data_IF_007597969844
#
_entry.id   IF_007597969844
#
_cell.length_a   1.000
_cell.length_b   1.000
_cell.length_c   1.000
_cell.angle_alpha   90.00
_cell.angle_beta   90.00
_cell.angle_gamma   90.00
#
_symmetry.space_group_name_H-M   'P 1'
#
loop_
_entity.id
_entity.type
_entity.pdbx_description
1 polymer ?
#
# COMPACT_ATOMS: atom_id res chain seq x y z
N UNK A 1 -9.37 2.91 24.36
CA UNK A 1 -9.16 2.10 22.83
C UNK A 1 -8.24 3.05 22.07
N UNK A 2 -7.27 1.95 21.39
CA UNK A 2 -6.26 2.40 20.56
C UNK A 2 -6.62 3.25 19.17
N UNK A 3 -6.25 4.40 19.34
CA UNK A 3 -6.41 4.99 17.94
C UNK A 3 -5.13 5.56 17.00
N UNK A 4 -4.79 5.03 15.62
CA UNK A 4 -4.26 5.42 15.09
C UNK A 4 -4.97 6.39 13.77
N UNK A 5 -4.26 7.42 13.47
CA UNK A 5 -4.38 8.05 12.21
C UNK A 5 -3.20 7.83 11.18
N UNK A 6 -4.01 7.57 10.50
CA UNK A 6 -3.33 7.56 9.05
C UNK A 6 -3.39 8.24 7.98
N UNK A 7 -2.31 9.33 7.20
CA UNK A 7 -2.03 10.31 6.49
C UNK A 7 -1.92 9.21 4.77
N UNK A 8 -3.09 9.81 4.10
CA UNK A 8 -3.01 8.98 2.58
C UNK A 8 -2.36 10.35 2.18
N UNK A 9 -1.50 10.19 1.06
CA UNK A 9 -0.84 10.81 0.46
C UNK A 9 -1.37 10.86 -1.59
N UNK A 10 -2.18 11.21 -1.56
CA UNK A 10 -3.00 10.31 -3.38
C UNK A 10 -2.12 11.87 -4.48
N UNK A 11 -0.64 10.61 -4.78
CA UNK A 11 0.12 11.65 -5.56
C UNK A 11 0.02 11.95 -6.83
N UNK A 12 0.32 12.63 -7.64
CA UNK A 12 0.11 13.47 -9.21
C UNK A 12 1.84 12.45 -9.15
N UNK A 13 2.12 11.41 -9.52
CA UNK A 13 3.39 10.98 -9.80
C UNK A 13 3.68 11.26 -10.90
N UNK A 14 4.98 12.39 -11.03
CA UNK A 14 5.58 12.65 -12.43
C UNK A 14 6.33 10.90 -12.70
N UNK A 15 6.17 10.74 -13.80
CA UNK A 15 6.62 9.75 -14.02
C UNK A 15 7.91 9.69 -14.65
N UNK A 16 9.04 8.41 -14.33
CA UNK A 16 10.38 8.83 -14.05
C UNK A 16 10.66 9.63 -13.60
N UNK A 17 10.36 10.38 -12.95
CA UNK A 17 11.33 11.61 -11.78
C UNK A 17 11.40 11.54 -10.33
N UNK A 18 11.65 10.52 -9.60
CA UNK A 18 12.57 10.32 -8.65
C UNK A 18 12.42 11.48 -7.67
N UNK A 19 13.24 12.34 -7.84
CA UNK A 19 13.22 13.66 -6.87
C UNK A 19 12.37 14.63 -7.27
N UNK A 20 11.29 14.69 -8.00
CA UNK A 20 10.26 15.54 -8.45
C UNK A 20 9.28 15.25 -7.77
N UNK A 21 8.94 13.88 -7.12
CA UNK A 21 8.27 12.86 -6.82
C UNK A 21 8.42 12.99 -4.87
N UNK A 22 9.42 12.87 -4.58
CA UNK A 22 10.12 13.08 -3.40
C UNK A 22 9.52 14.31 -3.11
N UNK A 23 10.48 15.46 -3.29
CA UNK A 23 10.17 16.79 -3.51
C UNK A 23 8.61 16.75 -3.16
N UNK A 24 8.11 16.42 -4.03
CA UNK A 24 6.14 16.66 -3.83
C UNK A 24 5.35 16.42 -2.85
N UNK A 25 6.12 15.04 -1.95
CA UNK A 25 6.09 14.24 -1.10
C UNK A 25 6.14 15.47 0.58
N UNK A 26 7.35 16.01 0.11
CA UNK A 26 7.61 16.53 1.31
C UNK A 26 6.95 17.89 0.94
N UNK A 27 6.88 18.77 0.11
CA UNK A 27 5.60 19.95 0.12
C UNK A 27 4.34 19.93 0.33
N UNK A 28 4.21 18.36 -0.19
CA UNK A 28 2.68 17.89 0.77
C UNK A 28 2.55 17.71 2.12
N UNK A 29 3.85 17.49 2.85
CA UNK A 29 3.47 16.80 4.03
C UNK A 29 3.72 18.15 4.79
N UNK A 30 4.73 19.33 4.38
CA UNK A 30 4.76 20.45 5.18
C UNK A 30 3.76 21.49 5.20
N UNK A 31 2.52 21.26 3.98
CA UNK A 31 1.43 22.04 3.93
C UNK A 31 0.52 21.46 4.90
N UNK A 32 0.79 20.15 5.54
CA UNK A 32 -0.45 19.68 6.44
C UNK A 32 -0.14 20.61 8.09
N UNK A 33 -1.24 20.60 8.92
CA UNK A 33 -1.42 21.29 9.71
C UNK A 33 -0.66 19.85 10.75
N UNK A 34 -1.27 18.93 10.16
CA UNK A 34 -1.47 17.60 11.08
C UNK A 34 -0.71 16.16 10.54
N UNK A 35 0.58 15.63 10.53
CA UNK A 35 0.27 14.48 9.89
C UNK A 35 -0.28 12.95 11.13
N UNK A 36 -0.45 12.16 10.19
CA UNK A 36 -0.95 10.89 11.22
C UNK A 36 0.19 10.08 11.60
N UNK A 37 -0.21 9.22 12.63
CA UNK A 37 0.87 8.52 12.96
C UNK A 37 1.46 7.64 12.02
N UNK A 38 0.97 7.35 10.70
CA UNK A 38 1.35 6.81 9.82
C UNK A 38 0.99 7.72 8.19
N UNK A 39 1.86 7.72 7.52
CA UNK A 39 2.18 7.98 6.15
C UNK A 39 1.99 6.99 5.04
N UNK A 40 0.62 6.93 4.12
CA UNK A 40 0.78 6.22 3.75
C UNK A 40 0.81 6.62 1.96
N UNK A 41 1.80 6.19 0.99
CA UNK A 41 2.35 6.33 0.27
C UNK A 41 1.97 5.53 -1.16
N UNK A 42 1.32 5.81 -2.28
CA UNK A 42 1.19 4.88 -3.65
C UNK A 42 2.33 4.14 -4.21
N UNK A 43 2.26 2.87 -4.33
CA UNK A 43 2.72 1.73 -5.25
C UNK A 43 3.70 2.46 -6.11
N UNK A 44 5.06 1.99 -6.05
CA UNK A 44 6.36 2.68 -7.23
C UNK A 44 6.28 4.31 -7.15
N UNK A 45 5.85 5.16 -6.21
CA UNK A 45 5.62 6.45 -6.05
C UNK A 45 6.65 7.50 -6.52
N UNK A 46 8.12 6.98 -6.35
CA UNK A 46 9.35 7.50 -7.21
C UNK A 46 9.15 7.20 -8.57
N UNK A 47 8.15 6.35 -9.48
CA UNK A 47 9.03 6.13 -10.85
C UNK A 47 7.58 5.82 -11.76
N UNK A 48 6.75 5.76 -11.07
CA UNK A 48 5.81 5.11 -12.44
C UNK A 48 5.44 3.37 -12.06
N UNK A 49 4.84 3.03 -13.02
CA UNK A 49 4.81 2.09 -12.72
C UNK A 49 4.65 1.13 -14.31
N UNK A 50 4.26 1.64 -15.55
CA UNK A 50 4.41 0.83 -16.69
C UNK A 50 5.45 1.44 -17.48
N UNK A 51 6.35 1.07 -18.10
CA UNK A 51 7.78 0.86 -18.67
C UNK A 51 7.45 0.37 -20.27
N UNK A 52 8.36 0.83 -21.32
CA UNK A 52 8.62 0.13 -22.47
C UNK A 52 9.34 -1.08 -22.13
N UNK A 53 10.49 -1.35 -21.44
CA UNK A 53 10.83 -2.70 -20.89
C UNK A 53 11.29 -2.27 -19.54
N UNK A 54 12.22 -3.39 -19.19
CA UNK A 54 12.48 -3.66 -18.00
C UNK A 54 13.62 -3.01 -17.50
N UNK A 55 14.19 -2.64 -18.15
CA UNK A 55 15.67 -1.74 -18.27
C UNK A 55 15.69 -0.61 -17.79
N UNK A 56 14.24 0.09 -18.42
CA UNK A 56 14.45 1.47 -18.13
C UNK A 56 13.52 1.80 -16.41
N UNK A 57 13.17 0.33 -15.90
CA UNK A 57 12.52 0.51 -14.40
C UNK A 57 13.71 -0.08 -13.98
N UNK A 58 14.47 -0.75 -13.90
CA UNK A 58 15.73 -1.26 -13.52
C UNK A 58 16.92 -0.15 -13.13
N UNK A 59 17.06 0.52 -13.95
CA UNK A 59 18.10 1.87 -13.75
C UNK A 59 17.33 2.94 -12.40
N UNK A 60 15.84 3.19 -12.31
CA UNK A 60 15.29 3.98 -11.56
C UNK A 60 15.43 2.74 -10.28
N UNK A 61 15.68 1.71 -10.01
CA UNK A 61 15.48 0.83 -8.76
C UNK A 61 16.59 1.07 -8.19
N UNK A 62 16.47 1.17 -6.75
CA UNK A 62 17.48 1.41 -5.76
C UNK A 62 17.40 0.51 -4.80
N UNK A 63 19.23 -0.13 -4.30
CA UNK A 63 19.48 -1.45 -3.49
C UNK A 63 18.75 -0.51 -2.11
N UNK A 64 18.59 -0.86 -1.32
CA UNK A 64 17.69 0.00 0.25
C UNK A 64 19.13 0.13 1.03
N UNK A 65 20.13 -0.38 0.86
CA UNK A 65 21.39 0.15 1.95
C UNK A 65 22.01 1.06 1.37
N UNK A 66 21.69 1.47 0.20
CA UNK A 66 22.15 2.89 -0.11
C UNK A 66 21.51 3.15 -1.11
N UNK A 67 20.27 3.75 -0.75
CA UNK A 67 18.91 4.49 -1.14
C UNK A 67 19.08 6.04 -0.74
N UNK A 68 18.72 6.85 -1.82
CA UNK A 68 18.36 8.06 -1.31
C UNK A 68 16.87 8.52 -1.11
N UNK A 69 15.96 7.75 -1.88
CA UNK A 69 14.83 7.87 -1.63
C UNK A 69 14.74 7.80 0.22
N UNK A 70 14.80 6.46 0.52
CA UNK A 70 15.18 6.18 1.65
C UNK A 70 15.36 6.80 3.13
N UNK A 71 16.90 7.88 2.54
CA UNK A 71 17.29 9.22 3.33
C UNK A 71 16.34 9.75 3.39
N UNK A 72 16.08 9.97 2.32
CA UNK A 72 14.80 11.42 2.18
C UNK A 72 13.48 11.07 3.14
N UNK A 73 12.77 9.60 3.20
CA UNK A 73 11.67 9.14 3.61
C UNK A 73 12.28 9.41 5.08
N UNK A 74 13.37 8.96 5.36
CA UNK A 74 14.22 9.12 6.88
C UNK A 74 13.50 10.48 7.67
N UNK A 75 14.37 11.48 7.06
CA UNK A 75 14.20 13.16 7.17
C UNK A 75 12.96 13.07 7.43
N UNK A 76 11.83 13.02 6.80
CA UNK A 76 10.55 13.26 6.32
C UNK A 76 9.56 12.69 7.89
N UNK A 77 9.80 11.17 8.14
CA UNK A 77 9.46 10.86 8.69
C UNK A 77 9.70 11.55 10.35
N UNK A 78 11.49 11.49 10.43
CA UNK A 78 11.65 12.21 11.90
C UNK A 78 11.30 13.84 11.82
N UNK A 79 11.34 14.40 11.05
CA UNK A 79 10.88 15.75 10.87
C UNK A 79 8.74 15.71 11.57
N UNK A 80 8.32 15.32 10.25
CA UNK A 80 6.78 14.90 10.94
C UNK A 80 6.24 13.81 11.87
N UNK A 81 7.27 12.99 12.49
CA UNK A 81 7.00 12.26 13.67
C UNK A 81 6.10 11.23 13.54
N UNK A 82 6.10 10.67 11.81
CA UNK A 82 5.34 9.86 11.58
C UNK A 82 5.84 8.54 10.92
N UNK A 83 5.32 6.87 10.94
CA UNK A 83 6.01 5.93 10.18
C UNK A 83 5.73 6.06 8.71
N UNK A 84 6.45 6.21 7.45
CA UNK A 84 6.03 6.22 6.55
C UNK A 84 5.79 4.89 5.75
N UNK A 85 4.94 4.74 5.36
CA UNK A 85 5.01 3.52 3.54
C UNK A 85 4.09 3.56 3.09
N UNK A 86 5.45 3.34 1.93
CA UNK A 86 5.99 3.73 0.25
C UNK A 86 6.24 2.74 -0.18
N UNK A 87 5.38 2.74 -1.60
CA UNK A 87 6.07 1.84 -2.40
C UNK A 87 7.55 2.23 -3.30
N UNK A 88 8.25 1.55 -3.52
CA UNK A 88 9.60 1.72 -4.23
C UNK A 88 10.16 0.65 -5.50
N UNK A 89 10.60 1.02 -6.33
CA UNK A 89 11.67 -0.10 -6.76
C UNK A 89 12.92 -0.59 -6.25
N UNK A 90 12.93 -1.40 -5.99
CA UNK A 90 14.25 -2.27 -5.27
C UNK A 90 14.87 -2.90 -5.98
N UNK A 91 16.38 -3.02 -5.82
CA UNK A 91 17.37 -3.59 -6.75
C UNK A 91 18.12 -4.11 -5.03
N UNK A 92 18.18 -5.48 -5.31
CA UNK A 92 18.73 -6.43 -4.62
C UNK A 92 19.40 -7.30 -5.04
N UNK A 93 20.60 -7.34 -4.77
CA UNK A 93 22.05 -7.67 -5.73
C UNK A 93 21.86 -7.71 -7.76
N UNK A 94 21.19 -9.12 -7.88
CA UNK A 94 20.75 -9.11 -9.57
C UNK A 94 19.20 -9.29 -9.51
N UNK A 95 18.40 -8.98 -8.34
CA UNK A 95 17.08 -9.06 -8.67
C UNK A 95 16.20 -7.90 -8.50
N UNK A 96 15.35 -7.57 -9.37
CA UNK A 96 14.59 -6.31 -8.82
C UNK A 96 12.77 -6.66 -8.41
N UNK A 97 12.25 -5.99 -7.33
CA UNK A 97 11.23 -6.34 -6.65
C UNK A 97 10.45 -4.89 -7.08
N UNK A 98 8.82 -5.12 -6.95
CA UNK A 98 7.98 -4.12 -7.11
C UNK A 98 7.88 -3.90 -4.85
N UNK A 99 8.42 -3.48 -4.19
CA UNK A 99 8.41 -3.33 -2.73
C UNK A 99 7.69 -1.90 -2.20
N UNK A 100 7.48 -2.67 -0.69
CA UNK A 100 6.92 -1.45 -0.31
C UNK A 100 8.10 -1.23 1.25
N UNK A 101 8.36 0.10 1.47
CA UNK A 101 9.41 0.04 3.03
C UNK A 101 8.66 1.02 3.73
N UNK A 102 8.92 0.23 5.20
CA UNK A 102 8.54 0.70 5.99
C UNK A 102 9.41 1.43 7.01
N UNK A 103 9.61 3.29 7.04
CA UNK A 103 10.63 3.64 7.18
C UNK A 103 10.34 4.91 8.78
N UNK A 104 10.76 5.27 9.49
CA UNK A 104 11.00 6.29 10.74
C UNK A 104 11.60 7.05 10.32
N UNK A 105 12.03 7.81 11.73
CA UNK A 105 13.35 8.81 11.87
C UNK A 105 14.57 7.91 12.08
N UNK A 106 14.63 6.48 12.12
CA UNK A 106 15.68 6.05 12.82
C UNK A 106 16.45 5.18 11.33
N UNK A 107 15.40 5.18 9.93
CA UNK A 107 15.52 4.41 8.76
C UNK A 107 14.72 3.43 8.73
N UNK A 108 14.93 2.74 7.64
CA UNK A 108 14.40 1.42 7.49
C UNK A 108 13.77 0.13 8.36
N UNK A 109 12.98 -0.13 8.83
CA UNK A 109 12.45 -0.48 9.45
C UNK A 109 12.17 -1.82 9.24
N UNK A 110 10.89 -2.28 8.24
CA UNK A 110 10.49 -3.29 7.22
C UNK A 110 10.53 -2.91 6.32
N UNK A 111 10.33 -4.29 5.20
CA UNK A 111 10.07 -4.07 4.01
C UNK A 111 9.25 -5.10 3.63
N UNK A 112 8.48 -5.29 2.25
CA UNK A 112 7.84 -5.66 2.03
C UNK A 112 7.65 -6.41 0.53
N UNK A 113 7.77 -7.75 -0.51
CA UNK A 113 8.03 -7.73 -1.75
C UNK A 113 6.52 -7.72 -2.07
N UNK A 114 6.31 -7.49 -2.99
CA UNK A 114 4.84 -7.92 -3.66
C UNK A 114 4.81 -9.46 -3.98
N UNK A 115 3.47 -9.67 -4.18
CA UNK A 115 3.47 -11.61 -3.56
C UNK A 115 2.83 -11.76 -5.20
N UNK A 116 1.78 -11.08 -5.60
CA UNK A 116 0.89 -11.58 -6.81
C UNK A 116 1.79 -10.62 -7.89
N UNK A 117 1.71 -10.96 -8.82
CA UNK A 117 2.37 -10.20 -10.26
C UNK A 117 1.60 -9.48 -11.57
N UNK A 118 1.00 -9.19 -12.13
CA UNK A 118 0.31 -8.64 -12.69
C UNK A 118 1.56 -8.81 -14.50
N UNK A 119 1.14 -9.07 -15.38
CA UNK A 119 1.78 -8.92 -16.39
C UNK A 119 3.17 -8.26 -16.63
N UNK A 120 2.99 -7.06 -16.45
CA UNK A 120 3.64 -6.00 -16.35
C UNK A 120 4.50 -6.24 -15.56
N UNK A 121 4.35 -6.55 -13.65
CA UNK A 121 5.34 -7.19 -12.78
C UNK A 121 5.79 -8.08 -13.19
N UNK A 122 5.66 -9.12 -14.12
CA UNK A 122 6.36 -10.12 -14.65
C UNK A 122 7.57 -10.09 -15.44
N UNK A 123 7.59 -8.80 -16.00
CA UNK A 123 8.32 -8.49 -17.06
C UNK A 123 9.76 -7.92 -16.69
N UNK A 124 9.22 -6.80 -15.28
CA UNK A 124 9.62 -5.88 -14.16
C UNK A 124 11.11 -6.51 -12.98
N UNK A 125 9.72 -7.41 -12.09
CA UNK A 125 10.39 -7.87 -11.47
C UNK A 125 10.16 -9.07 -10.45
N UNK A 126 11.10 -9.60 -9.82
CA UNK A 126 11.17 -11.41 -9.27
C UNK A 126 9.82 -11.00 -8.23
N UNK A 127 9.22 -12.32 -7.79
CA UNK A 127 7.99 -12.18 -7.22
C UNK A 127 8.53 -12.17 -5.50
N UNK A 128 7.55 -11.69 -4.56
CA UNK A 128 7.55 -12.14 -3.27
C UNK A 128 7.84 -13.01 -2.44
N UNK A 129 7.68 -13.87 -1.19
CA UNK A 129 7.16 -15.00 -1.00
C UNK A 129 7.16 -14.97 0.81
N UNK A 130 7.48 -13.54 1.36
CA UNK A 130 6.91 -13.20 2.66
C UNK A 130 6.04 -12.19 2.93
N UNK A 131 5.37 -12.35 4.25
CA UNK A 131 4.53 -11.34 4.07
C UNK A 131 5.31 -10.36 5.52
N UNK A 132 4.60 -9.22 5.35
CA UNK A 132 4.77 -8.19 6.31
C UNK A 132 3.47 -8.24 7.07
N UNK A 133 3.60 -8.00 8.57
CA UNK A 133 3.05 -7.54 9.87
C UNK A 133 3.70 -6.58 10.80
N UNK A 134 3.19 -5.41 11.00
CA UNK A 134 4.03 -5.02 12.00
C UNK A 134 2.93 -4.55 13.37
N UNK A 135 3.28 -4.24 14.61
CA UNK A 135 2.39 -3.32 15.39
C UNK A 135 2.82 -1.54 15.82
N UNK A 136 1.81 -1.14 15.57
CA UNK A 136 1.69 0.31 16.20
C UNK A 136 0.71 0.79 17.47
N UNK A 137 0.84 1.17 18.08
CA UNK A 137 0.12 1.58 19.27
C UNK A 137 -1.28 0.50 19.49
N UNK A 138 -0.80 -0.93 19.46
CA UNK A 138 -1.59 -1.54 19.88
C UNK A 138 -2.43 -2.45 18.90
N UNK A 139 -2.33 -1.64 17.52
CA UNK A 139 -2.42 -2.31 16.33
C UNK A 139 -2.15 -3.21 15.77
N UNK A 140 -2.30 -4.20 14.89
CA UNK A 140 -1.49 -5.24 13.83
C UNK A 140 -2.05 -4.72 12.11
N UNK A 141 -0.76 -4.19 11.43
CA UNK A 141 -0.72 -4.00 10.51
C UNK A 141 -0.26 -5.04 9.70
N UNK A 142 -1.08 -5.00 8.51
CA UNK A 142 -0.60 -5.99 7.11
C UNK A 142 0.25 -5.32 6.03
N UNK A 143 0.70 -5.55 4.95
CA UNK A 143 0.97 -4.91 4.14
C UNK A 143 1.09 -5.29 2.58
N UNK A 144 0.01 -4.81 2.04
CA UNK A 144 -0.73 -5.50 0.36
C UNK A 144 -0.18 -4.36 -0.74
N UNK A 145 0.32 -4.74 -1.75
CA UNK A 145 0.41 -4.01 -2.75
C UNK A 145 -0.28 -4.04 -4.25
N UNK A 146 -1.43 -3.18 -4.45
CA UNK A 146 -2.58 -3.02 -5.68
C UNK A 146 -2.65 -4.29 -5.83
N UNK A 147 -2.16 -5.29 -6.79
CA UNK A 147 -3.08 -6.41 -7.60
C UNK A 147 -2.96 -7.80 -6.19
N UNK A 148 -2.01 -7.41 -5.28
CA UNK A 148 -1.82 -8.62 -4.46
C UNK A 148 -3.98 -9.12 -3.48
N UNK A 149 -4.30 -7.41 -3.11
CA UNK A 149 -5.39 -7.58 -2.74
C UNK A 149 -7.09 -8.46 -3.67
N UNK A 150 -6.47 -8.67 -4.97
CA UNK A 150 -7.40 -9.70 -5.74
C UNK A 150 -6.97 -11.12 -4.76
N UNK A 151 -6.30 -11.54 -4.68
CA UNK A 151 -6.15 -12.47 -4.33
C UNK A 151 -6.21 -12.99 -2.76
N UNK A 152 -7.55 -13.74 -2.28
CA UNK A 152 -8.05 -13.69 -1.13
C UNK A 152 -6.63 -14.51 -0.10
N UNK A 153 -6.55 -15.50 -1.01
CA UNK A 153 -5.11 -16.29 -0.29
C UNK A 153 -4.32 -15.92 -0.16
N UNK A 154 -3.99 -14.32 -0.20
CA UNK A 154 -2.80 -13.58 0.20
C UNK A 154 -3.40 -12.57 1.39
N UNK A 155 -4.90 -12.94 1.30
CA UNK A 155 -5.45 -11.85 2.25
C UNK A 155 -5.92 -12.63 3.60
N UNK A 156 -5.92 -14.19 3.73
CA UNK A 156 -6.40 -14.90 4.72
C UNK A 156 -5.04 -15.69 5.26
N UNK A 157 -3.95 -14.87 4.66
CA UNK A 157 -2.51 -15.24 5.27
C UNK A 157 -2.03 -14.42 6.03
N UNK A 158 -2.45 -13.06 6.31
CA UNK A 158 -2.37 -12.65 6.44
C UNK A 158 -2.80 -12.15 8.61
N UNK A 159 -3.65 -13.46 8.67
CA UNK A 159 -4.37 -13.79 10.18
C UNK A 159 -4.13 -12.58 11.12
N UNK A 160 -5.54 -12.28 11.66
CA UNK A 160 -5.68 -11.02 12.66
C UNK A 160 -4.98 -10.03 12.61
N UNK A 161 -4.88 -9.41 11.61
CA UNK A 161 -4.33 -7.88 11.26
C UNK A 161 -5.42 -6.98 11.38
N UNK A 162 -5.61 -6.00 12.13
CA UNK A 162 -6.64 -4.91 12.26
C UNK A 162 -6.44 -4.08 11.01
N UNK A 163 -5.41 -3.85 10.37
CA UNK A 163 -5.70 -2.95 9.10
C UNK A 163 -4.43 -3.47 8.45
N UNK A 164 -5.36 -3.17 6.66
CA UNK A 164 -3.59 -3.61 5.45
C UNK A 164 -3.86 -2.34 5.40
N UNK A 165 -2.63 -2.16 4.70
CA UNK A 165 -2.06 -0.57 4.45
C UNK A 165 -2.10 -1.01 2.66
N UNK A 166 -2.29 -0.51 1.80
CA UNK A 166 -2.88 -0.55 0.35
C UNK A 166 -1.86 0.31 -0.42
N UNK A 167 -0.84 0.67 -1.10
CA UNK A 167 -0.48 0.99 -1.81
C UNK A 167 -0.88 0.59 -3.23
N UNK A 168 -1.73 1.54 -4.21
CA UNK A 168 -1.74 1.29 -5.42
C UNK A 168 -1.41 2.08 -6.60
N UNK A 169 -1.61 1.04 -7.56
CA UNK A 169 -1.93 1.81 -9.41
C UNK A 169 -3.16 1.62 -10.02
N UNK A 170 -4.17 1.93 -8.93
CA UNK A 170 -5.38 1.63 -9.84
C UNK A 170 -5.89 2.66 -10.76
N UNK A 171 -5.98 2.00 -12.17
CA UNK A 171 -6.58 2.78 -13.75
C UNK A 171 -8.32 2.91 -13.27
N UNK A 172 -8.71 1.83 -12.66
CA UNK A 172 -9.96 1.78 -12.78
C UNK A 172 -10.93 1.32 -11.18
N UNK A 173 -12.10 1.98 -11.15
CA UNK A 173 -13.04 1.56 -9.77
C UNK A 173 -13.19 0.51 -9.68
N UNK A 174 -13.20 -0.86 -10.20
CA UNK A 174 -13.76 -2.09 -9.60
C UNK A 174 -12.53 -2.91 -8.75
N UNK A 175 -11.36 -2.28 -8.57
CA UNK A 175 -10.18 -3.30 -7.54
C UNK A 175 -10.76 -2.19 -6.63
N UNK A 176 -11.42 -0.95 -6.45
CA UNK A 176 -12.13 -0.72 -4.68
C UNK A 176 -13.15 -1.09 -3.90
N UNK A 177 -14.05 -2.55 -4.96
CA UNK A 177 -15.08 -2.81 -4.65
C UNK A 177 -14.44 -4.64 -4.27
N UNK A 178 -13.09 -5.13 -4.78
CA UNK A 178 -12.27 -6.11 -4.17
C UNK A 178 -11.97 -5.47 -3.04
N UNK A 179 -11.34 -4.26 -2.81
CA UNK A 179 -11.00 -3.77 -1.50
C UNK A 179 -11.70 -3.85 -0.30
N UNK A 180 -13.16 -3.63 -0.83
CA UNK A 180 -14.00 -3.57 0.25
C UNK A 180 -14.57 -5.22 0.67
N UNK A 181 -14.46 -5.85 -0.04
CA UNK A 181 -14.58 -7.13 -0.01
C UNK A 181 -13.90 -8.11 1.13
N UNK A 182 -12.58 -7.34 0.42
CA UNK A 182 -11.69 -7.97 1.79
C UNK A 182 -11.54 -7.32 2.88
N UNK A 183 -11.81 -5.96 3.41
CA UNK A 183 -12.34 -5.41 4.33
C UNK A 183 -13.44 -6.14 5.13
N UNK A 184 -14.47 -6.92 4.51
CA UNK A 184 -15.53 -7.43 5.06
C UNK A 184 -15.30 -8.81 5.38
N UNK A 185 -14.76 -9.99 4.47
CA UNK A 185 -14.20 -10.95 4.75
C UNK A 185 -13.19 -11.25 5.62
N UNK A 186 -12.21 -10.60 5.91
CA UNK A 186 -11.13 -10.31 6.69
C UNK A 186 -11.65 -9.67 7.94
N UNK A 187 -12.84 -9.22 8.06
CA UNK A 187 -12.75 -8.07 9.45
C UNK A 187 -12.09 -7.31 9.75
N UNK A 188 -11.08 -6.38 9.08
CA UNK A 188 -10.13 -5.40 8.94
C UNK A 188 -10.62 -4.24 8.14
N UNK A 189 -9.92 -3.05 8.76
CA UNK A 189 -9.63 -2.01 8.18
C UNK A 189 -8.80 -2.48 6.26
N UNK A 190 -9.10 -1.63 5.63
CA UNK A 190 -8.67 -1.55 4.08
C UNK A 190 -8.25 -0.05 4.04
N UNK A 191 -6.98 0.32 3.85
CA UNK A 191 -6.47 1.63 3.47
C UNK A 191 -5.76 1.64 2.05
N UNK A 192 -6.44 1.66 1.23
CA UNK A 192 -5.63 1.86 -0.13
C UNK A 192 -6.02 3.43 -0.53
N UNK A 193 -4.50 3.50 -0.68
CA UNK A 193 -3.41 4.60 -1.52
C UNK A 193 -3.07 4.57 -2.53
N UNK A 194 -3.90 5.60 -3.43
CA UNK A 194 -4.05 5.04 -5.05
C UNK A 194 -3.29 6.33 -4.99
N UNK A 195 -2.73 6.33 -6.78
CA UNK A 195 -1.77 7.83 -7.35
C UNK A 195 -2.99 7.94 -8.52
N UNK A 196 -2.53 9.72 -8.80
CA UNK A 196 -3.35 10.15 -10.32
C UNK A 196 -2.44 10.33 -11.32
N UNK A 197 -2.42 10.37 -12.39
CA UNK A 197 -2.02 10.97 -13.44
C UNK A 197 -1.56 9.85 -14.20
N UNK A 198 -0.30 9.99 -15.32
CA UNK A 198 -0.43 8.86 -16.56
C UNK A 198 1.07 8.66 -16.20
N UNK A 199 1.09 7.07 -16.73
CA UNK A 199 2.61 6.70 -17.70
C UNK A 199 2.16 6.66 -19.16
N UNK A 200 2.72 7.23 -19.77
CA UNK A 200 3.44 7.50 -21.14
C UNK A 200 4.46 6.33 -21.68
N UNK A 201 4.03 5.63 -22.50
CA UNK A 201 4.82 4.46 -22.71
C UNK A 201 4.56 4.21 -24.55
N UNK A 202 5.60 3.97 -25.36
CA UNK A 202 5.40 4.00 -27.03
C UNK A 202 3.94 3.14 -26.98
N UNK A 203 3.39 2.08 -26.85
CA UNK A 203 2.16 1.46 -27.18
C UNK A 203 0.95 2.01 -26.50
N UNK A 204 1.20 2.83 -26.31
CA UNK A 204 -0.39 3.47 -24.82
C UNK A 204 0.22 3.85 -23.48
N UNK A 205 -1.10 4.76 -23.21
CA UNK A 205 -0.79 5.76 -22.10
C UNK A 205 -2.11 4.97 -21.16
N UNK A 206 -0.72 4.84 -19.70
CA UNK A 206 -1.77 4.45 -18.59
C UNK A 206 -2.16 5.58 -17.13
N UNK A 207 -3.70 5.49 -17.18
CA UNK A 207 -3.71 6.80 -16.66
C UNK A 207 -4.74 5.76 -15.37
N UNK A 208 -4.48 6.65 -14.07
CA UNK A 208 -4.61 6.34 -12.87
C UNK A 208 -5.88 7.32 -12.53
N UNK A 209 -6.74 6.72 -11.15
CA UNK A 209 -8.08 6.61 -11.33
C UNK A 209 -7.89 7.81 -9.85
N UNK A 210 -6.83 7.89 -8.90
CA UNK A 210 -6.84 8.39 -7.75
C UNK A 210 -8.24 7.68 -7.14
N UNK A 211 -9.22 8.27 -6.09
CA UNK A 211 -10.27 7.78 -5.55
C UNK A 211 -9.31 7.19 -4.25
N UNK A 212 -8.40 7.33 -3.77
CA UNK A 212 -7.98 6.50 -2.58
C UNK A 212 -9.31 6.34 -1.51
N UNK A 213 -9.10 5.21 -1.09
CA UNK A 213 -10.52 4.89 0.08
C UNK A 213 -10.04 3.72 1.41
N UNK A 214 -10.57 4.55 2.33
CA UNK A 214 -10.44 3.49 3.47
C UNK A 214 -12.14 2.79 3.89
N UNK A 215 -11.79 1.89 4.15
CA UNK A 215 -12.76 0.75 4.28
C UNK A 215 -13.13 0.14 5.40
N UNK A 216 -13.78 0.10 6.65
CA UNK A 216 -14.30 -0.61 7.43
C UNK A 216 -14.06 -2.16 7.95
N UNK A 217 -14.34 -2.54 9.13
CA UNK A 217 -13.98 -4.17 9.09
C UNK A 217 -15.65 -4.71 8.80
N UNK A 218 -16.47 -3.78 8.53
CA UNK A 218 -17.64 -3.65 8.11
C UNK A 218 -18.12 -3.55 6.80
N UNK A 219 -16.94 -3.31 5.99
CA UNK A 219 -16.82 -3.05 4.68
C UNK A 219 -17.83 -1.21 4.28
N UNK A 220 -17.67 -0.56 5.45
CA UNK A 220 -18.63 0.63 4.95
C UNK A 220 -17.36 1.62 4.88
N UNK A 221 -17.72 2.59 4.07
CA UNK A 221 -16.81 3.50 3.27
C UNK A 221 -16.32 4.84 4.47
N UNK A 222 -15.17 4.76 5.18
CA UNK A 222 -14.85 6.00 6.00
C UNK A 222 -14.14 6.86 5.69
N UNK A 223 -13.74 6.64 4.36
CA UNK A 223 -13.15 7.66 2.95
C UNK A 223 -12.56 8.01 1.99
N UNK A 224 -13.08 8.50 1.18
CA UNK A 224 -12.73 8.67 0.02
C UNK A 224 -12.35 9.55 -0.51
N UNK A 225 -10.85 9.76 -1.39
CA UNK A 225 -10.79 10.87 -2.04
C UNK A 225 -11.00 10.95 -3.57
N UNK A 226 -10.99 12.34 -4.37
CA UNK A 226 -11.75 12.74 -5.29
C UNK A 226 -10.32 11.63 -6.78
N UNK A 227 -10.42 12.79 -8.08
CA UNK A 227 -9.42 12.67 -9.22
C UNK A 227 -7.99 12.87 -9.16
N UNK A 228 -7.87 13.72 -8.05
CA UNK A 228 -6.57 14.63 -8.06
C UNK A 228 -5.39 14.41 -6.98
N UNK A 229 -4.48 15.35 -6.91
CA UNK A 229 -3.79 14.98 -6.11
C UNK A 229 -4.65 15.71 -4.63
N UNK A 230 -4.19 15.10 -3.58
CA UNK A 230 -4.76 14.90 -2.41
C UNK A 230 -3.76 14.71 -1.45
N UNK A 231 -4.37 15.04 0.44
CA UNK A 231 -3.18 14.99 1.04
C UNK A 231 -4.86 14.60 2.41
N UNK A 232 -5.28 13.50 2.57
CA UNK A 232 -6.67 13.19 3.64
C UNK A 232 -6.24 12.09 4.79
N UNK A 233 -6.75 12.50 5.97
CA UNK A 233 -6.07 11.93 7.34
C UNK A 233 -7.48 11.35 7.83
N UNK A 234 -7.59 9.71 8.04
CA UNK A 234 -7.94 9.01 8.77
C UNK A 234 -7.87 8.20 10.19
N UNK A 235 -8.64 8.88 11.03
CA UNK A 235 -8.86 7.94 12.20
C UNK A 235 -8.90 6.33 12.15
N UNK A 236 -8.24 5.68 12.60
CA UNK A 236 -8.60 4.09 12.68
C UNK A 236 -8.75 3.56 14.43
N UNK A 237 -9.60 2.98 14.51
CA UNK A 237 -9.90 3.10 15.87
C UNK A 237 -9.96 1.16 16.16
N UNK A 238 -9.39 0.41 16.91
CA UNK A 238 -9.25 -0.74 17.88
C UNK A 238 -10.67 -1.73 16.72
N UNK A 239 -10.17 -2.34 15.93
CA UNK A 239 -11.79 -3.10 15.71
C UNK A 239 -12.29 -4.41 16.14
N UNK A 240 -12.21 -4.24 17.81
CA UNK A 240 -12.25 -5.35 18.83
C UNK A 240 -13.45 -6.08 18.84
N UNK A 241 -13.99 -6.06 17.50
CA UNK A 241 -14.74 -7.03 17.29
C UNK A 241 -14.47 -8.26 15.70
N UNK A 242 -14.11 -8.95 16.13
CA UNK A 242 -14.44 -10.56 15.20
C UNK A 242 -15.59 -10.16 14.25
N UNK A 243 -15.39 -10.89 12.84
CA UNK A 243 -16.52 -10.36 11.44
C UNK A 243 -17.38 -11.49 12.17
N UNK A 244 -18.30 -11.03 13.17
CA UNK A 244 -19.83 -11.68 13.29
C UNK A 244 -20.61 -11.85 12.49
N UNK A 245 -20.87 -12.59 11.39
CA UNK A 245 -22.01 -12.15 10.45
C UNK A 245 -23.60 -12.93 10.76
N UNK A 246 -24.39 -12.15 11.26
CA UNK A 246 -25.85 -13.12 12.35
C UNK A 246 -25.23 -13.94 13.04
N UNK A 247 -24.02 -13.61 13.91
CA UNK A 247 -23.90 -14.48 14.99
C UNK A 247 -23.19 -15.36 14.70
N UNK A 248 -22.27 -15.91 13.15
CA UNK A 248 -21.44 -16.79 12.88
C UNK A 248 -20.21 -16.09 13.07
N UNK A 249 -19.33 -17.44 13.54
CA UNK A 249 -17.55 -17.07 13.34
C UNK A 249 -17.48 -17.52 12.00
N UNK A 250 -17.14 -16.14 11.58
CA UNK A 250 -16.66 -16.42 9.99
C UNK A 250 -15.87 -17.56 9.68
N UNK A 251 -14.47 -17.07 10.95
CA UNK A 251 -13.15 -17.79 10.51
C UNK A 251 -13.27 -19.20 10.93
N UNK A 252 -14.04 -19.61 12.19
CA UNK A 252 -13.99 -21.26 12.15
C UNK A 252 -14.71 -21.63 10.97
N UNK A 253 -16.42 -20.95 10.60
CA UNK A 253 -16.73 -21.82 8.99
C UNK A 253 -15.78 -21.96 8.31
N UNK A 254 -14.74 -21.12 7.50
CA UNK A 254 -13.95 -20.81 6.39
C UNK A 254 -13.15 -21.92 6.68
N UNK A 255 -12.69 -22.43 8.08
CA UNK A 255 -11.54 -23.66 8.55
C UNK A 255 -12.13 -25.00 8.07
N UNK A 256 -13.75 -24.86 8.56
CA UNK A 256 -14.23 -26.25 8.68
C UNK A 256 -14.55 -26.55 7.04
N UNK A 257 -14.89 -25.16 5.92
CA UNK A 257 -15.46 -25.40 4.83
C UNK A 257 -13.86 -25.90 3.95
N UNK A 258 -12.62 -25.30 4.66
CA UNK A 258 -11.78 -25.94 3.96
C UNK A 258 -11.44 -26.93 4.46
N UNK A 259 -11.54 -27.77 5.17
CA UNK A 259 -11.18 -29.00 5.59
C UNK A 259 -11.99 -30.21 5.20
N UNK A 260 -13.96 -29.31 4.14
CA UNK A 260 -14.73 -30.14 3.48
C UNK A 260 -13.87 -30.50 2.50
N UNK A 261 -13.44 -29.40 1.74
CA UNK A 261 -13.60 -29.15 0.43
C UNK A 261 -11.97 -29.80 -0.28
N UNK A 262 -11.00 -29.67 0.39
CA UNK A 262 -9.46 -30.33 0.51
C UNK A 262 -9.20 -31.69 1.06
N UNK A 263 -10.66 -32.92 0.78
CA UNK A 263 -10.81 -34.21 0.99
C UNK A 263 -11.08 -34.15 -0.79
#
# INVERSE_FOLDING_TARGET
MNNVSITLIQLEVEYKNKQKNIESVSDLLEAESTVGDITLLPELFTTGYIFNDAEEIHELAEDFNDSTTIDSLTQMAAKHHTLIVAGIAEKDSCQYYNSVVVVDGSGLLHKYRKVSQTKFDKQYFSRGCELLTFELKGLKFGVAICFDIWFPEIMRAYQSVDVILHPANFGGHHSFAIAQARALEEGCHVVTCNRVRQDVVDAFTATYCGSSRTYSPKGDLMLQLNDKQSVETVSIQDPSIAPQYNGIDVENEIQQITALLNR
#
